data_IF_873363359658
#
_entry.id   IF_873363359658
#
_cell.length_a   1.000
_cell.length_b   1.000
_cell.length_c   1.000
_cell.angle_alpha   90.00
_cell.angle_beta   90.00
_cell.angle_gamma   90.00
#
_symmetry.space_group_name_H-M   'P 1'
#
loop_
_entity.id
_entity.type
_entity.pdbx_description
1 polymer ?
#
# COMPACT_ATOMS: atom_id res chain seq x y z
N UNK A 1 3.39 13.10 -5.44
CA UNK A 1 3.21 13.53 -6.71
C UNK A 1 3.00 12.96 -7.67
N UNK A 2 1.95 13.50 -8.63
CA UNK A 2 1.63 12.91 -9.49
C UNK A 2 1.76 13.89 -11.13
N UNK A 3 1.66 12.99 -12.01
CA UNK A 3 2.49 13.96 -13.02
C UNK A 3 1.32 14.64 -13.62
N UNK A 4 -0.05 13.77 -13.59
CA UNK A 4 -1.15 14.26 -14.19
C UNK A 4 -2.25 15.13 -13.48
N UNK A 5 -1.95 15.55 -12.11
CA UNK A 5 -2.53 16.22 -11.47
C UNK A 5 -3.37 17.42 -11.64
N UNK A 6 -2.46 18.37 -12.54
CA UNK A 6 -2.55 19.61 -12.80
C UNK A 6 -3.81 19.37 -13.70
N UNK A 7 -4.17 18.58 -14.56
CA UNK A 7 -5.15 18.56 -15.50
C UNK A 7 -6.50 18.48 -15.27
N UNK A 8 -6.40 17.85 -13.88
CA UNK A 8 -8.05 17.04 -12.75
C UNK A 8 -8.13 18.06 -11.73
N UNK A 9 -6.86 19.61 -10.79
CA UNK A 9 -6.88 20.18 -9.95
C UNK A 9 -8.10 21.03 -10.21
N UNK A 10 -8.68 20.93 -11.06
CA UNK A 10 -9.96 22.19 -10.92
C UNK A 10 -11.21 21.65 -10.99
N UNK A 11 -11.22 20.14 -10.77
CA UNK A 11 -12.49 19.15 -11.07
C UNK A 11 -13.44 19.34 -9.42
N UNK A 12 -14.42 20.16 -9.86
CA UNK A 12 -14.77 20.19 -8.49
C UNK A 12 -15.63 18.78 -7.88
N UNK A 13 -15.18 18.32 -6.39
CA UNK A 13 -15.53 16.82 -6.06
C UNK A 13 -16.52 17.40 -4.62
N UNK A 14 -17.44 16.42 -4.53
CA UNK A 14 -18.22 16.70 -2.87
C UNK A 14 -17.63 15.65 -2.45
N UNK A 15 -16.98 16.72 -0.49
CA UNK A 15 -15.97 15.63 -0.32
C UNK A 15 -17.21 15.78 1.29
N UNK A 16 -17.06 14.37 2.00
CA UNK A 16 -16.65 14.38 3.35
C UNK A 16 -15.85 13.69 4.10
N UNK A 17 -15.06 14.88 4.40
CA UNK A 17 -14.16 14.46 5.85
C UNK A 17 -14.21 13.84 6.97
N UNK A 18 -13.46 13.49 7.70
CA UNK A 18 -14.05 12.47 8.92
C UNK A 18 -14.43 13.49 9.86
N UNK A 19 -13.56 14.35 9.95
CA UNK A 19 -13.98 15.23 11.01
C UNK A 19 -15.65 16.32 10.94
N UNK A 20 -15.72 16.02 9.68
CA UNK A 20 -17.23 16.77 9.15
C UNK A 20 -17.81 16.27 9.38
N UNK A 21 -17.89 14.34 9.78
CA UNK A 21 -18.42 13.29 9.78
C UNK A 21 -19.00 13.51 11.50
N UNK A 22 -17.78 13.55 12.34
CA UNK A 22 -18.03 13.42 13.73
C UNK A 22 -18.74 14.80 14.40
N UNK A 23 -18.62 16.08 13.57
CA UNK A 23 -19.12 17.19 14.02
C UNK A 23 -20.60 17.17 13.41
N UNK A 24 -20.94 16.23 12.90
CA UNK A 24 -22.92 16.36 11.91
C UNK A 24 -21.97 17.10 10.96
N UNK A 25 -21.42 18.02 10.16
CA UNK A 25 -21.53 18.75 9.46
C UNK A 25 -22.03 18.01 7.73
N UNK A 26 -22.26 18.44 7.09
CA UNK A 26 -22.50 18.16 5.60
C UNK A 26 -21.00 17.75 4.58
N UNK A 27 -21.76 17.01 3.97
CA UNK A 27 -19.95 17.03 2.42
C UNK A 27 -20.26 18.73 2.16
N UNK A 28 -19.22 18.98 1.32
CA UNK A 28 -18.64 20.18 0.96
C UNK A 28 -18.42 19.91 -0.63
N UNK A 29 -18.65 20.90 -1.30
CA UNK A 29 -17.73 21.10 -2.58
C UNK A 29 -16.64 21.92 -2.84
N UNK A 30 -15.40 21.11 -3.20
CA UNK A 30 -14.33 22.01 -3.31
C UNK A 30 -13.74 21.42 -4.83
N UNK A 31 -12.70 22.22 -5.04
CA UNK A 31 -11.73 21.74 -6.13
C UNK A 31 -10.74 21.17 -5.52
N UNK A 32 -10.43 19.29 -6.22
CA UNK A 32 -9.50 18.76 -5.75
C UNK A 32 -8.16 19.18 -5.36
N UNK A 33 -7.45 20.23 -6.40
CA UNK A 33 -6.27 21.34 -5.84
C UNK A 33 -6.62 21.53 -4.68
N UNK A 34 -8.14 22.41 -4.31
CA UNK A 34 -7.56 22.95 -3.22
C UNK A 34 -7.58 22.22 -1.75
N UNK A 35 -8.61 20.99 -2.36
CA UNK A 35 -8.63 19.77 -1.22
C UNK A 35 -6.96 19.51 -0.72
N UNK A 36 -6.01 18.59 -1.98
CA UNK A 36 -4.66 18.41 -1.83
C UNK A 36 -4.32 20.10 -1.43
N UNK A 37 -3.81 21.29 -1.99
CA UNK A 37 -3.84 22.24 -1.02
C UNK A 37 -3.51 22.72 0.29
N UNK A 38 -4.82 21.87 1.04
CA UNK A 38 -5.20 21.91 2.16
C UNK A 38 -5.20 21.03 3.49
N UNK A 39 -4.48 20.02 2.60
CA UNK A 39 -3.99 19.13 3.68
C UNK A 39 -5.24 17.51 3.51
N UNK A 40 -6.86 18.37 2.85
CA UNK A 40 -7.76 17.85 3.01
C UNK A 40 -7.61 15.94 2.64
N UNK A 41 -7.23 16.15 1.29
CA UNK A 41 -6.84 15.07 0.55
C UNK A 41 -5.38 15.26 0.39
N UNK A 42 -4.28 13.33 0.95
CA UNK A 42 -3.47 13.57 1.76
C UNK A 42 -2.10 13.65 0.14
N UNK A 43 -2.89 13.23 -0.44
CA UNK A 43 -1.35 13.30 -1.90
C UNK A 43 -2.24 13.37 -2.83
N UNK A 44 -1.62 14.12 -3.82
CA UNK A 44 -1.83 14.44 -5.20
C UNK A 44 -2.12 13.14 -6.34
N UNK A 45 -1.70 11.78 -5.98
CA UNK A 45 -2.30 10.94 -6.40
C UNK A 45 -3.87 10.44 -5.83
N UNK A 46 -3.87 10.15 -4.96
CA UNK A 46 -5.39 9.88 -4.22
C UNK A 46 -6.20 11.07 -4.90
N UNK A 47 -5.80 12.28 -4.84
CA UNK A 47 -6.71 13.25 -5.45
C UNK A 47 -7.06 13.50 -7.34
N UNK A 48 -5.65 12.51 -7.59
CA UNK A 48 -6.03 12.36 -9.20
C UNK A 48 -6.69 11.01 -9.38
N UNK A 49 -6.87 10.32 -8.72
CA UNK A 49 -7.78 9.05 -8.81
C UNK A 49 -9.25 9.34 -8.45
N UNK A 50 -9.39 10.08 -7.54
CA UNK A 50 -10.67 10.43 -6.82
C UNK A 50 -11.38 10.91 -8.15
N UNK A 51 -10.50 12.23 -8.89
CA UNK A 51 -11.26 13.29 -9.84
C UNK A 51 -11.75 12.31 -11.20
N UNK A 52 -10.62 11.47 -11.51
CA UNK A 52 -10.79 10.20 -12.52
C UNK A 52 -12.21 9.43 -11.95
N UNK A 53 -12.59 8.66 -11.22
CA UNK A 53 -13.22 8.14 -10.75
C UNK A 53 -15.01 9.28 -11.14
N UNK A 54 -14.68 10.60 -10.56
CA UNK A 54 -15.92 11.19 -10.58
C UNK A 54 -15.97 11.02 -12.10
N UNK A 55 -15.01 11.52 -12.91
CA UNK A 55 -15.31 11.81 -14.39
C UNK A 55 -15.87 10.85 -14.81
N UNK A 56 -15.21 8.90 -14.81
CA UNK A 56 -15.86 8.19 -15.43
C UNK A 56 -17.33 7.57 -14.89
N UNK A 57 -17.72 7.91 -13.65
CA UNK A 57 -18.80 7.90 -13.09
C UNK A 57 -19.99 8.61 -14.07
N UNK A 58 -19.82 9.93 -13.28
CA UNK A 58 -20.58 10.96 -14.30
C UNK A 58 -20.80 10.36 -16.11
N UNK A 59 -19.52 10.19 -16.70
CA UNK A 59 -19.49 9.52 -18.12
C UNK A 59 -20.73 8.50 -18.45
N UNK A 60 -20.28 7.62 -17.36
CA UNK A 60 -21.51 6.41 -17.69
C UNK A 60 -23.16 6.41 -16.98
N UNK A 61 -23.25 8.11 -17.06
CA UNK A 61 -24.75 7.99 -16.47
C UNK A 61 -25.00 8.68 -14.84
N UNK A 62 -23.88 8.33 -14.32
CA UNK A 62 -24.47 8.69 -12.70
C UNK A 62 -24.45 9.86 -12.58
N UNK A 63 -26.04 10.64 -12.31
CA UNK A 63 -25.54 12.13 -12.08
C UNK A 63 -24.93 12.53 -11.04
N UNK A 64 -24.40 13.66 -11.48
CA UNK A 64 -23.25 13.90 -10.19
C UNK A 64 -23.75 14.70 -8.81
N UNK A 65 -24.94 15.32 -8.82
CA UNK A 65 -25.47 15.45 -7.49
C UNK A 65 -25.76 14.92 -6.72
N UNK A 66 -25.60 13.33 -6.71
CA UNK A 66 -25.89 12.23 -6.53
C UNK A 66 -24.11 11.45 -5.96
N UNK A 67 -23.43 12.18 -6.20
CA UNK A 67 -21.92 11.39 -5.96
C UNK A 67 -21.35 12.18 -5.33
N UNK A 68 -20.98 11.62 -4.21
CA UNK A 68 -19.87 12.21 -3.37
C UNK A 68 -18.52 11.34 -2.49
N UNK A 69 -17.52 11.28 -1.97
CA UNK A 69 -16.48 11.29 -1.32
C UNK A 69 -16.27 11.09 0.00
N UNK A 70 -16.19 10.04 0.74
CA UNK A 70 -16.43 10.27 2.19
C UNK A 70 -14.88 9.81 2.76
N UNK A 71 -14.10 10.22 3.90
CA UNK A 71 -12.42 9.64 4.36
C UNK A 71 -13.75 8.75 5.47
N UNK A 72 -12.32 7.94 5.64
CA UNK A 72 -12.50 6.60 6.55
C UNK A 72 -12.36 7.37 7.75
N UNK A 73 -12.77 6.70 8.66
CA UNK A 73 -12.33 7.70 10.03
C UNK A 73 -11.36 6.60 10.93
N UNK A 74 -11.16 5.34 10.18
CA UNK A 74 -9.61 4.75 10.29
C UNK A 74 -8.76 5.30 9.70
N UNK A 75 -8.83 5.84 8.67
CA UNK A 75 -7.68 5.49 7.72
C UNK A 75 -7.63 7.23 6.54
N UNK A 76 -6.99 8.50 6.79
CA UNK A 76 -7.33 9.49 6.58
C UNK A 76 -7.13 9.56 4.90
N UNK A 77 -5.97 7.91 4.82
CA UNK A 77 -5.81 7.76 2.95
C UNK A 77 -6.49 6.96 2.70
N UNK A 78 -8.08 6.65 3.27
CA UNK A 78 -9.14 5.92 2.36
C UNK A 78 -9.70 6.95 2.01
N UNK A 79 -10.54 6.89 0.78
CA UNK A 79 -11.70 7.76 0.43
C UNK A 79 -12.86 6.69 -0.52
N UNK A 80 -13.41 6.54 -0.22
CA UNK A 80 -14.88 6.22 -0.71
C UNK A 80 -16.00 6.69 -1.24
N UNK A 81 -15.80 6.94 -2.79
CA UNK A 81 -16.87 7.45 -3.48
C UNK A 81 -18.50 6.41 -3.29
N UNK A 82 -18.85 7.33 -2.82
CA UNK A 82 -20.28 7.29 -2.11
C UNK A 82 -21.54 8.01 -3.61
N UNK A 83 -22.54 6.72 -4.02
CA UNK A 83 -23.61 7.34 -4.79
C UNK A 83 -24.77 7.25 -3.91
N UNK A 84 -25.67 8.07 -4.10
CA UNK A 84 -27.02 8.31 -3.55
C UNK A 84 -27.98 7.59 -4.02
N UNK A 85 -28.57 6.40 -3.62
CA UNK A 85 -29.23 5.52 -4.69
C UNK A 85 -30.99 5.33 -2.90
N UNK A 86 -31.99 4.67 -3.41
CA UNK A 86 -33.23 4.57 -2.53
C UNK A 86 -32.67 3.79 -1.30
N UNK A 87 -31.52 3.34 -1.35
CA UNK A 87 -30.88 2.68 -0.01
C UNK A 87 -30.15 3.34 0.57
N UNK A 88 -30.24 5.32 0.26
CA UNK A 88 -29.10 6.25 0.66
C UNK A 88 -27.81 5.74 0.14
N UNK A 89 -26.71 6.03 0.71
CA UNK A 89 -25.35 6.55 -0.11
C UNK A 89 -24.87 5.10 0.44
N UNK A 90 -24.48 4.89 -1.01
CA UNK A 90 -23.98 3.35 -0.96
C UNK A 90 -22.00 3.61 -1.28
N UNK A 91 -21.19 2.71 -0.62
CA UNK A 91 -19.73 2.91 -1.19
C UNK A 91 -19.87 1.80 -2.63
N UNK A 92 -19.50 2.55 -3.59
CA UNK A 92 -19.17 2.03 -4.88
C UNK A 92 -17.71 1.88 -5.41
N UNK A 93 -17.19 3.14 -5.38
CA UNK A 93 -15.19 2.74 -5.41
C UNK A 93 -14.89 3.14 -4.11
N UNK A 94 -13.35 2.12 -3.35
CA UNK A 94 -12.30 2.78 -2.79
C UNK A 94 -11.36 3.01 -3.18
N UNK A 95 -11.01 4.28 -3.09
CA UNK A 95 -9.52 4.58 -3.24
C UNK A 95 -8.52 4.36 -1.66
N UNK A 96 -7.58 4.17 -1.71
CA UNK A 96 -7.05 3.68 -0.92
C UNK A 96 -4.99 4.09 -1.02
N UNK A 97 -4.66 5.28 -0.54
CA UNK A 97 -3.07 5.04 -0.88
C UNK A 97 -2.75 3.96 0.68
N UNK A 98 -1.74 2.84 0.11
CA UNK A 98 -1.39 2.02 0.86
C UNK A 98 0.12 2.03 0.97
N UNK A 99 0.24 2.09 2.10
CA UNK A 99 1.58 2.18 2.45
C UNK A 99 2.19 0.59 2.03
N UNK A 100 3.51 0.21 1.84
CA UNK A 100 4.14 -0.99 1.49
C UNK A 100 3.94 -2.33 2.40
N UNK A 101 2.84 -2.19 3.25
CA UNK A 101 2.62 -3.54 4.35
C UNK A 101 2.52 -4.66 3.39
N UNK A 102 2.02 -4.70 2.14
CA UNK A 102 1.15 -6.02 1.75
C UNK A 102 2.65 -6.61 1.28
N UNK A 103 4.05 -5.69 0.96
CA UNK A 103 4.97 -6.46 0.29
C UNK A 103 6.06 -6.32 1.51
N UNK A 104 5.95 -5.83 2.32
CA UNK A 104 6.17 -6.03 3.80
C UNK A 104 6.07 -7.87 4.39
N UNK A 105 4.81 -7.94 4.15
CA UNK A 105 3.98 -9.35 4.53
C UNK A 105 4.55 -10.20 3.71
N UNK A 106 4.76 -10.27 2.56
CA UNK A 106 5.39 -11.35 1.33
C UNK A 106 5.99 -11.29 2.35
N UNK A 107 7.95 -10.22 2.17
CA UNK A 107 9.08 -10.53 2.51
C UNK A 107 9.05 -11.63 3.47
N UNK A 108 8.48 -11.09 4.93
CA UNK A 108 8.46 -11.73 5.47
C UNK A 108 8.14 -13.25 5.75
N UNK A 109 7.21 -13.78 4.70
CA UNK A 109 6.02 -15.06 4.89
C UNK A 109 7.37 -15.84 3.85
N UNK A 110 7.73 -15.09 2.35
CA UNK A 110 8.43 -15.63 1.40
C UNK A 110 9.79 -15.59 1.05
N UNK A 111 10.28 -14.53 2.31
CA UNK A 111 11.54 -14.33 2.25
C UNK A 111 12.15 -14.20 1.01
N UNK A 112 11.32 -13.37 0.02
CA UNK A 112 11.91 -12.54 -1.26
C UNK A 112 11.07 -11.61 -1.17
N UNK A 113 12.48 -10.58 -1.60
CA UNK A 113 11.67 -8.85 -1.50
C UNK A 113 11.28 -8.61 -2.91
N UNK A 114 10.14 -8.19 -3.03
CA UNK A 114 9.66 -7.66 -3.76
C UNK A 114 10.14 -5.93 -4.01
N UNK A 115 10.81 -5.66 -4.94
CA UNK A 115 11.45 -4.19 -4.41
C UNK A 115 12.01 -3.50 -6.27
N UNK A 116 11.88 -2.36 -6.70
CA UNK A 116 12.24 -1.72 -7.92
C UNK A 116 13.87 -1.62 -7.74
N UNK A 117 14.27 -1.53 -8.82
CA UNK A 117 15.84 -0.82 -8.74
C UNK A 117 15.84 0.41 -9.67
N UNK A 118 16.57 1.24 -8.96
CA UNK A 118 16.41 2.34 -9.12
C UNK A 118 17.99 2.98 -9.11
N UNK A 119 18.32 3.08 -10.50
CA UNK A 119 19.43 3.83 -11.08
C UNK A 119 20.48 5.49 -10.25
N UNK A 120 20.90 4.60 -9.39
CA UNK A 120 21.68 6.12 -8.31
C UNK A 120 22.16 7.12 -10.07
N UNK A 121 22.18 8.77 -9.43
CA UNK A 121 22.35 9.44 -10.01
C UNK A 121 24.28 9.49 -9.91
N UNK A 122 24.68 9.70 -8.78
CA UNK A 122 26.00 9.17 -8.40
C UNK A 122 26.29 7.96 -8.05
N UNK A 123 26.95 7.06 -8.02
CA UNK A 123 27.59 5.78 -7.19
C UNK A 123 27.57 6.39 -5.81
N UNK A 124 27.17 5.25 -4.66
CA UNK A 124 27.13 6.00 -3.52
C UNK A 124 28.34 4.19 -2.87
N UNK A 125 29.25 4.92 -1.88
CA UNK A 125 29.93 4.13 -1.20
C UNK A 125 29.16 3.36 0.28
N UNK A 126 28.83 2.01 0.19
CA UNK A 126 27.65 1.51 1.39
C UNK A 126 28.85 0.59 2.23
N UNK A 127 28.82 0.60 3.18
CA UNK A 127 28.82 -0.13 4.20
C UNK A 127 27.93 -1.34 4.44
N UNK A 128 28.12 -2.57 4.11
CA UNK A 128 27.27 -3.74 4.12
C UNK A 128 27.96 -4.67 5.12
N UNK A 129 26.95 -4.79 6.18
CA UNK A 129 27.04 -6.34 7.02
C UNK A 129 25.64 -7.21 6.53
N UNK A 130 26.76 -8.13 6.18
CA UNK A 130 25.45 -9.65 6.14
C UNK A 130 26.25 -10.61 6.36
N UNK A 131 25.45 -11.98 7.25
CA UNK A 131 25.67 -13.03 7.34
C UNK A 131 25.54 -13.98 6.42
N UNK A 132 26.95 -14.31 5.87
CA UNK A 132 27.07 -15.65 4.98
C UNK A 132 26.93 -17.05 5.72
N UNK A 133 26.05 -18.08 5.28
CA UNK A 133 25.46 -19.14 5.46
C UNK A 133 26.52 -20.22 4.90
N UNK A 134 27.03 -21.07 5.87
CA UNK A 134 28.12 -22.04 5.15
C UNK A 134 26.52 -22.87 4.71
N UNK A 135 26.25 -23.24 3.94
CA UNK A 135 24.71 -24.19 3.28
C UNK A 135 25.83 -25.76 3.66
N UNK A 136 26.86 -25.98 3.68
CA UNK A 136 27.35 -27.78 3.84
C UNK A 136 26.86 -27.94 5.16
N UNK A 137 27.88 -27.13 6.12
CA UNK A 137 27.69 -27.27 7.54
C UNK A 137 26.11 -27.20 8.01
N UNK A 138 25.57 -26.28 7.59
CA UNK A 138 24.00 -25.97 8.04
C UNK A 138 23.21 -27.13 6.94
N UNK A 139 23.55 -27.74 6.18
CA UNK A 139 22.27 -28.79 5.36
C UNK A 139 22.70 -30.12 6.11
N UNK A 140 24.20 -30.13 6.57
CA UNK A 140 24.69 -31.61 7.33
C UNK A 140 24.05 -31.83 8.54
N UNK A 141 23.85 -30.49 9.70
CA UNK A 141 23.27 -30.71 10.68
C UNK A 141 21.65 -30.48 10.73
N UNK A 142 20.82 -29.46 9.65
CA UNK A 142 19.16 -29.45 9.45
C UNK A 142 18.87 -29.66 8.33
N UNK A 143 19.35 -30.56 7.34
CA UNK A 143 18.83 -31.21 6.26
C UNK A 143 18.25 -29.75 5.50
N UNK A 144 16.37 -30.24 5.65
CA UNK A 144 15.50 -29.77 5.12
C UNK A 144 15.31 -28.54 5.66
N UNK A 145 15.76 -27.77 6.61
CA UNK A 145 15.35 -26.81 6.98
C UNK A 145 16.52 -25.57 6.76
N UNK A 146 17.90 -25.77 6.21
CA UNK A 146 18.78 -25.29 5.92
C UNK A 146 18.28 -23.92 5.05
N UNK A 147 17.13 -24.48 4.15
CA UNK A 147 16.61 -23.22 3.21
C UNK A 147 16.40 -22.36 4.24
N UNK A 148 15.17 -22.48 5.30
CA UNK A 148 14.54 -21.76 5.99
C UNK A 148 15.42 -20.77 6.75
N UNK A 149 17.01 -21.60 7.51
CA UNK A 149 17.62 -20.97 8.10
C UNK A 149 18.44 -19.78 7.45
N UNK A 150 19.02 -19.88 6.05
CA UNK A 150 19.72 -18.88 5.36
C UNK A 150 18.46 -17.70 5.30
N UNK A 151 17.24 -18.16 4.80
CA UNK A 151 16.30 -16.63 4.77
C UNK A 151 16.15 -16.02 5.80
N UNK A 152 16.11 -16.75 7.07
CA UNK A 152 16.01 -15.96 8.34
C UNK A 152 17.81 -14.84 8.94
N UNK A 153 18.36 -15.74 8.40
CA UNK A 153 19.68 -14.80 8.68
C UNK A 153 19.46 -13.73 7.73
N UNK A 154 18.89 -14.15 6.09
CA UNK A 154 19.01 -12.46 5.28
C UNK A 154 17.42 -11.08 5.93
N UNK A 155 16.86 -11.60 6.96
CA UNK A 155 16.05 -11.00 7.81
C UNK A 155 16.32 -9.97 8.97
N UNK A 156 17.80 -10.70 9.50
CA UNK A 156 18.45 -9.77 10.75
C UNK A 156 18.70 -8.19 10.18
N UNK A 157 18.50 -7.43 11.61
CA UNK A 157 18.58 -6.00 11.31
C UNK A 157 20.39 -6.05 11.34
N UNK A 158 20.57 -4.82 11.26
CA UNK A 158 22.41 -4.62 11.26
C UNK A 158 22.29 -4.85 12.77
N UNK A 159 21.95 -4.52 14.19
CA UNK A 159 21.96 -4.66 15.50
C UNK A 159 22.23 -6.34 15.87
N UNK A 160 21.07 -7.03 15.00
CA UNK A 160 20.95 -8.39 15.18
C UNK A 160 22.03 -8.99 15.03
N UNK A 161 23.24 -8.81 13.64
CA UNK A 161 24.29 -9.45 12.78
C UNK A 161 25.03 -9.17 13.59
N UNK A 162 25.01 -7.87 14.23
CA UNK A 162 26.33 -7.04 15.13
C UNK A 162 26.19 -8.22 17.01
N UNK A 163 25.47 -8.55 17.06
CA UNK A 163 25.07 -9.41 17.86
C UNK A 163 25.52 -10.89 18.17
N UNK A 164 25.20 -11.57 16.34
CA UNK A 164 25.41 -12.53 15.83
C UNK A 164 26.66 -12.46 15.71
N UNK A 165 27.63 -11.70 15.16
CA UNK A 165 28.61 -11.54 15.26
C UNK A 165 29.43 -11.76 16.39
N UNK A 166 28.90 -11.00 17.46
CA UNK A 166 29.77 -10.90 19.05
C UNK A 166 29.70 -12.16 20.02
N UNK A 167 28.58 -12.81 19.27
CA UNK A 167 27.73 -14.13 20.51
C UNK A 167 28.52 -14.92 19.67
N UNK A 168 28.44 -15.80 18.59
CA UNK A 168 29.14 -16.86 17.53
C UNK A 168 30.83 -16.97 18.24
N UNK A 169 31.21 -16.14 18.65
CA UNK A 169 32.91 -16.12 18.96
C UNK A 169 32.99 -16.87 20.22
N UNK A 170 31.93 -17.02 21.10
CA UNK A 170 32.01 -17.48 22.49
C UNK A 170 31.28 -18.87 22.83
N UNK A 171 29.56 -18.48 22.21
CA UNK A 171 28.80 -19.11 22.18
C UNK A 171 27.72 -19.79 21.21
N UNK A 172 26.87 -20.81 21.41
CA UNK A 172 25.57 -20.62 19.97
C UNK A 172 25.04 -19.53 20.16
N UNK A 173 24.92 -19.22 18.93
CA UNK A 173 23.45 -17.81 18.66
C UNK A 173 22.47 -18.16 18.21
N UNK A 174 21.10 -18.04 19.20
CA UNK A 174 19.73 -19.13 19.21
C UNK A 174 19.31 -18.13 18.10
N UNK A 175 19.02 -18.41 16.84
CA UNK A 175 18.20 -18.08 15.51
C UNK A 175 16.74 -18.76 15.92
N UNK A 176 15.64 -17.52 16.44
CA UNK A 176 14.62 -18.04 15.69
C UNK A 176 14.01 -17.96 14.69
N UNK A 177 13.45 -18.82 14.25
CA UNK A 177 12.63 -18.96 12.31
C UNK A 177 10.74 -20.16 12.90
N UNK A 178 10.61 -19.80 11.13
CA UNK A 178 9.10 -20.32 11.32
C UNK A 178 9.08 -21.68 11.32
N UNK A 179 10.40 -23.14 11.82
CA UNK A 179 10.57 -23.62 12.28
C UNK A 179 10.67 -23.87 13.88
N UNK A 180 11.27 -23.34 14.42
CA UNK A 180 11.62 -23.45 15.57
C UNK A 180 12.65 -22.64 15.89
N UNK A 181 13.64 -22.88 16.91
CA UNK A 181 15.13 -22.66 17.41
C UNK A 181 16.31 -23.36 16.80
N UNK A 182 17.32 -22.72 16.83
CA UNK A 182 17.93 -23.44 16.32
C UNK A 182 19.46 -22.76 16.70
N UNK A 183 20.60 -23.21 17.31
CA UNK A 183 22.05 -23.21 17.65
C UNK A 183 22.84 -23.15 16.82
N UNK A 184 23.30 -21.86 15.72
CA UNK A 184 24.02 -21.05 15.09
C UNK A 184 25.81 -21.12 16.02
N UNK A 185 26.49 -21.59 15.27
CA UNK A 185 27.91 -21.60 15.75
C UNK A 185 28.80 -21.06 14.49
N UNK A 186 29.86 -20.80 14.82
CA UNK A 186 31.24 -20.05 13.97
C UNK A 186 31.37 -21.08 12.96
N UNK A 187 31.13 -21.91 12.64
CA UNK A 187 31.15 -23.40 11.66
C UNK A 187 30.27 -22.81 10.56
N UNK A 188 29.27 -22.78 10.87
CA UNK A 188 28.08 -22.47 10.63
C UNK A 188 27.46 -21.16 9.64
N UNK A 189 28.38 -20.06 10.23
CA UNK A 189 27.49 -18.64 9.84
C UNK A 189 29.11 -17.93 10.24
N UNK A 190 29.17 -16.64 8.89
CA UNK A 190 30.28 -16.05 9.30
C UNK A 190 29.42 -14.24 8.70
N UNK A 191 29.83 -13.34 9.65
CA UNK A 191 29.45 -12.48 9.12
C UNK A 191 30.67 -11.56 8.72
N UNK A 192 30.17 -10.78 7.49
CA UNK A 192 30.80 -9.82 6.47
C UNK A 192 30.66 -8.45 6.43
N UNK A 193 31.51 -7.71 7.07
CA UNK A 193 31.59 -5.94 6.76
C UNK A 193 32.66 -6.19 6.01
N UNK A 194 32.19 -5.31 4.79
CA UNK A 194 33.01 -4.38 3.57
C UNK A 194 32.41 -2.89 3.36
N UNK A 195 33.12 -2.56 1.98
CA UNK A 195 32.06 -1.62 1.61
C UNK A 195 32.62 -1.69 0.20
N UNK A 196 31.23 -1.57 -0.78
CA UNK A 196 30.90 -1.67 -1.64
C UNK A 196 30.44 -0.30 -2.31
N UNK A 197 30.69 -0.37 -3.55
CA UNK A 197 30.20 0.94 -4.68
C UNK A 197 28.74 0.29 -5.68
N UNK A 198 27.68 1.10 -4.96
CA UNK A 198 26.23 0.75 -5.75
C UNK A 198 25.72 1.89 -6.28
N UNK A 199 25.59 1.21 -7.54
CA UNK A 199 24.90 1.93 -9.02
C UNK A 199 23.74 2.00 -9.23
N UNK A 200 23.21 1.01 -7.83
CA UNK A 200 21.49 0.96 -7.95
C UNK A 200 20.90 0.98 -6.72
N UNK A 201 19.66 1.32 -6.49
CA UNK A 201 19.13 1.07 -4.92
C UNK A 201 17.51 0.69 -5.53
N UNK A 202 17.40 -0.05 -4.00
CA UNK A 202 16.43 -0.71 -4.44
C UNK A 202 15.31 -0.24 -3.45
N UNK A 203 13.96 0.14 -4.16
CA UNK A 203 12.96 0.97 -3.57
C UNK A 203 11.97 -0.29 -3.62
N UNK A 204 11.08 -0.21 -2.46
CA UNK A 204 9.78 -0.71 -1.63
C UNK A 204 8.99 0.21 -2.81
N UNK A 205 8.39 -0.11 -3.28
CA UNK A 205 6.95 0.42 -3.85
C UNK A 205 6.08 0.88 -3.05
N UNK A 206 5.29 2.29 -3.16
CA UNK A 206 4.38 2.71 -2.70
C UNK A 206 3.00 2.35 -3.22
N UNK A 207 1.44 1.59 -3.22
CA UNK A 207 0.87 1.39 -3.75
C UNK A 207 -0.16 1.93 -3.30
N UNK A 208 -0.73 2.77 -4.35
CA UNK A 208 -1.83 3.00 -4.76
C UNK A 208 -3.18 1.77 -5.13
N UNK A 209 -4.16 2.04 -4.60
CA UNK A 209 -5.58 1.03 -4.97
C UNK A 209 -6.69 1.65 -5.57
N UNK A 210 -7.39 1.27 -6.25
CA UNK A 210 -8.49 1.90 -6.64
C UNK A 210 -9.53 0.46 -6.99
N UNK A 211 -10.51 0.18 -5.94
CA UNK A 211 -11.22 -0.83 -6.43
C UNK A 211 -12.89 -0.38 -6.47
N UNK A 212 -13.56 -1.08 -7.53
CA UNK A 212 -14.76 -0.62 -8.02
C UNK A 212 -15.68 -2.09 -7.78
N UNK A 213 -16.73 -1.89 -7.11
CA UNK A 213 -17.80 -2.19 -6.77
C UNK A 213 -18.56 -2.42 -8.12
N UNK A 214 -18.53 -3.61 -8.78
CA UNK A 214 -18.97 -3.14 -10.40
C UNK A 214 -20.71 -3.45 -10.62
N UNK A 215 -21.22 -4.60 -9.36
CA UNK A 215 -22.34 -4.78 -8.81
C UNK A 215 -23.15 -3.35 -8.23
N UNK A 216 -22.65 -2.64 -7.53
CA UNK A 216 -23.33 -1.48 -6.96
C UNK A 216 -22.91 -0.21 -7.84
N UNK A 217 -21.82 -0.17 -8.56
CA UNK A 217 -22.29 0.72 -9.43
C UNK A 217 -23.50 0.78 -10.57
N UNK A 218 -23.64 -0.77 -11.40
CA UNK A 218 -24.51 -1.18 -12.18
C UNK A 218 -25.73 -0.91 -11.41
N UNK A 219 -26.14 -1.27 -10.47
CA UNK A 219 -27.17 -0.96 -9.40
C UNK A 219 -27.56 0.41 -9.51
N UNK A 220 -26.65 1.15 -8.95
CA UNK A 220 -26.96 2.94 -8.84
C UNK A 220 -27.37 3.12 -10.67
N UNK A 221 -26.64 2.91 -11.64
CA UNK A 221 -27.12 3.53 -12.62
C UNK A 221 -28.48 2.92 -13.37
N UNK A 222 -28.47 1.72 -12.98
CA UNK A 222 -29.59 1.50 -13.23
C UNK A 222 -31.19 2.21 -12.29
N UNK A 223 -30.56 2.70 -11.56
CA UNK A 223 -31.71 3.58 -10.96
C UNK A 223 -31.67 5.13 -11.27
N UNK A 224 -30.12 5.46 -11.23
CA UNK A 224 -30.46 6.95 -11.73
C UNK A 224 -31.10 6.90 -13.81
N UNK A 225 -30.60 5.97 -14.35
CA UNK A 225 -30.95 5.73 -15.58
C UNK A 225 -32.93 5.88 -15.93
N UNK A 226 -33.45 5.00 -14.46
CA UNK A 226 -34.85 4.56 -14.27
C UNK A 226 -35.75 6.08 -14.90
N UNK A 227 -36.36 5.88 -16.02
CA UNK A 227 -37.69 6.73 -16.10
C UNK A 227 -39.28 6.34 -16.70
N UNK A 228 -40.03 6.78 -16.10
CA UNK A 228 -41.40 6.44 -16.27
C UNK A 228 -41.91 7.53 -17.32
N UNK A 229 -43.10 6.74 -18.43
CA UNK A 229 -43.25 7.89 -19.57
C UNK A 229 -44.49 8.38 -19.17
N UNK A 230 -44.91 9.77 -19.08
CA UNK A 230 -45.58 10.69 -18.30
C UNK A 230 -47.12 10.03 -19.20
N UNK A 231 -48.06 9.74 -18.53
CA UNK A 231 -49.32 9.18 -18.60
C UNK A 231 -49.21 7.30 -18.95
N UNK A 232 -48.18 6.87 -18.18
CA UNK A 232 -48.10 5.45 -18.29
C UNK A 232 -48.89 4.58 -17.65
N UNK A 233 -49.90 5.28 -16.74
CA UNK A 233 -50.73 3.94 -16.09
C UNK A 233 -52.49 4.71 -16.00
N UNK A 234 -53.06 4.67 -17.14
CA UNK A 234 -54.34 4.06 -17.19
C UNK A 234 -54.33 2.36 -16.66
N UNK A 235 -54.89 2.28 -15.54
CA UNK A 235 -55.55 1.26 -15.55
C UNK A 235 -56.88 1.23 -15.94
#
# INVERSE_FOLDING_TARGET
MHPLFEEVAGLNLVLLPAHNQIDVKPAREMTIGEAVEKGIVTSETLGYYMAQCQQFLVKIGIDPAFIRFRESFSNKNLWEAEIFTSYGWIECVRHEDKESKDLDHHFKTRFEKLTAKRKLTKPRLVNFVHASANMDAIGKKYHHKAKQIQSSLTLLSEVELEKLEKQIEHAAYKLQFDGGEIHLRKDMVDVKKGEREVHHEDVTPHIFSSLARADRITYALMEHAYRERKGGQQK
#
